data_IF_499738221450
#
_entry.id   IF_499738221450
#
_cell.length_a   1.000
_cell.length_b   1.000
_cell.length_c   1.000
_cell.angle_alpha   90.00
_cell.angle_beta   90.00
_cell.angle_gamma   90.00
#
_symmetry.space_group_name_H-M   'P 1'
#
loop_
_entity.id
_entity.type
_entity.pdbx_description
1 polymer ?
#
# COMPACT_ATOMS: atom_id res chain seq x y z
N UNK A 1 -4.62 4.71 44.45
CA UNK A 1 -5.47 4.06 43.39
C UNK A 1 -4.41 4.02 42.42
N UNK A 2 -4.01 2.81 41.75
CA UNK A 2 -3.10 2.50 40.49
C UNK A 2 -4.08 2.91 38.88
N UNK A 3 -3.67 3.93 38.62
CA UNK A 3 -3.91 4.07 37.14
C UNK A 3 -4.24 3.30 36.40
N UNK A 4 -5.31 2.49 35.90
CA UNK A 4 -5.00 1.61 34.80
C UNK A 4 -4.53 2.29 33.45
N UNK A 5 -3.17 1.06 32.52
CA UNK A 5 -2.62 2.11 31.84
C UNK A 5 -3.30 1.93 30.69
N UNK A 6 -3.73 3.02 29.61
CA UNK A 6 -4.36 2.84 28.31
C UNK A 6 -2.83 2.46 27.44
N UNK A 7 -3.37 1.13 26.64
CA UNK A 7 -2.72 0.25 25.99
C UNK A 7 -3.14 0.35 24.56
N UNK A 8 -2.19 0.00 23.67
CA UNK A 8 -2.45 -0.19 22.26
C UNK A 8 -2.29 -1.61 22.39
N UNK A 9 -3.03 -2.23 21.34
CA UNK A 9 -3.00 -4.17 21.19
C UNK A 9 -1.86 -4.28 20.56
N UNK A 10 -1.18 -3.42 19.63
CA UNK A 10 0.27 -3.52 19.20
C UNK A 10 1.53 -3.47 19.98
N UNK A 11 1.09 -2.53 21.27
CA UNK A 11 1.83 -2.59 22.20
C UNK A 11 2.03 -3.93 22.96
N UNK A 12 0.59 -4.50 23.43
CA UNK A 12 0.29 -6.01 23.85
C UNK A 12 1.21 -7.00 23.14
N UNK A 13 0.63 -6.75 22.18
CA UNK A 13 1.13 -8.14 21.03
C UNK A 13 3.09 -8.27 21.16
N UNK A 14 3.37 -7.28 21.09
CA UNK A 14 4.84 -6.94 21.06
C UNK A 14 5.64 -7.48 22.61
N UNK A 15 4.77 -8.21 23.37
CA UNK A 15 4.75 -8.56 24.94
C UNK A 15 4.66 -7.40 25.61
N UNK A 16 4.98 -5.98 25.29
CA UNK A 16 4.66 -4.77 26.30
C UNK A 16 3.33 -5.03 27.62
N UNK A 17 3.57 -4.70 28.87
CA UNK A 17 2.31 -4.71 29.85
C UNK A 17 2.32 -6.00 29.76
N UNK A 18 2.70 -7.38 30.37
CA UNK A 18 2.54 -8.71 30.45
C UNK A 18 2.49 -8.60 31.83
N UNK A 19 1.19 -9.57 32.43
CA UNK A 19 1.35 -9.04 34.00
C UNK A 19 0.36 -8.03 34.38
N UNK A 20 0.57 -7.01 33.83
CA UNK A 20 0.05 -5.86 34.12
C UNK A 20 -1.75 -5.55 34.07
N UNK A 21 -2.44 -4.67 34.30
CA UNK A 21 -3.57 -4.74 33.99
C UNK A 21 -3.90 -3.08 33.34
N UNK A 22 -4.71 -3.42 32.13
CA UNK A 22 -4.48 -2.27 30.92
C UNK A 22 -5.80 -1.97 30.79
N UNK A 23 -6.08 -0.88 30.35
CA UNK A 23 -7.62 -0.10 29.83
C UNK A 23 -7.13 -0.56 27.85
N UNK A 24 -7.71 -1.53 26.88
CA UNK A 24 -7.71 -0.92 25.60
C UNK A 24 -9.32 -0.84 25.24
N UNK A 25 -9.48 0.37 24.24
CA UNK A 25 -10.37 1.21 23.87
C UNK A 25 -10.52 0.53 22.41
N UNK A 26 -11.76 0.54 22.24
CA UNK A 26 -11.91 -0.24 21.06
C UNK A 26 -13.24 -0.54 20.19
N UNK A 27 -13.20 -1.77 19.45
CA UNK A 27 -14.75 -2.43 18.60
C UNK A 27 -14.33 -3.46 18.62
N UNK A 28 -15.85 -4.62 18.51
CA UNK A 28 -16.29 -5.90 19.04
C UNK A 28 -16.03 -6.47 17.33
N UNK A 29 -14.81 -6.90 17.06
CA UNK A 29 -14.55 -7.75 15.85
C UNK A 29 -15.22 -9.31 16.19
N UNK A 30 -15.19 -9.89 17.20
CA UNK A 30 -15.73 -11.07 16.78
C UNK A 30 -16.29 -11.44 18.21
N UNK A 31 -17.28 -12.07 18.33
CA UNK A 31 -17.48 -13.13 20.19
C UNK A 31 -17.66 -14.35 19.64
N UNK A 32 -17.51 -15.12 20.58
CA UNK A 32 -17.81 -16.46 20.61
C UNK A 32 -17.77 -16.75 22.49
N UNK A 33 -18.76 -17.63 22.30
CA UNK A 33 -18.79 -18.38 24.28
C UNK A 33 -18.76 -19.93 23.75
N UNK A 34 -18.34 -20.12 25.28
CA UNK A 34 -18.19 -21.37 25.74
C UNK A 34 -17.88 -22.02 26.66
N UNK A 35 -18.13 -23.05 27.55
CA UNK A 35 -18.20 -23.56 29.21
C UNK A 35 -18.48 -22.09 30.04
N UNK A 36 -18.85 -21.07 30.06
CA UNK A 36 -19.09 -20.27 30.88
C UNK A 36 -18.04 -19.43 30.20
N UNK A 37 -17.45 -19.25 29.17
CA UNK A 37 -16.28 -18.31 28.72
C UNK A 37 -16.76 -17.45 27.92
N UNK A 38 -16.54 -16.26 27.69
CA UNK A 38 -17.07 -15.64 26.41
C UNK A 38 -15.75 -15.14 25.90
N UNK A 39 -15.38 -15.21 25.07
CA UNK A 39 -14.20 -14.70 24.08
C UNK A 39 -14.16 -13.59 23.12
N UNK A 40 -13.85 -12.58 23.36
CA UNK A 40 -14.34 -11.14 21.97
C UNK A 40 -12.73 -10.59 22.08
N UNK A 41 -12.56 -10.84 20.39
CA UNK A 41 -11.88 -10.21 19.63
C UNK A 41 -11.95 -8.61 19.66
N UNK A 42 -11.16 -7.87 20.31
CA UNK A 42 -11.31 -6.80 20.29
C UNK A 42 -10.13 -5.83 19.35
N UNK A 43 -10.74 -5.03 18.45
CA UNK A 43 -9.82 -4.23 17.78
C UNK A 43 -9.65 -2.70 17.88
N UNK A 44 -8.71 -1.89 18.28
CA UNK A 44 -8.18 -0.60 18.77
C UNK A 44 -7.81 0.44 17.03
N UNK A 45 -7.14 -0.40 16.21
CA UNK A 45 -7.15 0.24 15.29
C UNK A 45 -5.34 0.40 14.93
N UNK A 46 -4.73 -0.46 16.00
CA UNK A 46 -3.21 -1.32 15.62
C UNK A 46 -3.16 -2.50 15.85
N UNK A 47 -4.12 -3.37 15.88
CA UNK A 47 -4.42 -4.72 15.92
C UNK A 47 -5.59 -5.28 16.28
N UNK A 48 -5.68 -6.92 16.62
CA UNK A 48 -6.70 -7.28 17.12
C UNK A 48 -6.28 -8.28 18.54
N UNK A 49 -7.24 -8.36 19.62
CA UNK A 49 -6.36 -8.89 20.86
C UNK A 49 -7.64 -9.89 21.24
N UNK A 50 -7.54 -10.97 21.44
CA UNK A 50 -8.55 -11.69 22.54
C UNK A 50 -8.19 -11.14 23.51
N UNK A 51 -9.91 -11.38 24.12
CA UNK A 51 -10.23 -10.98 25.50
C UNK A 51 -10.81 -11.79 26.11
N UNK A 52 -10.72 -12.36 27.14
CA UNK A 52 -11.24 -13.39 27.91
C UNK A 52 -12.01 -12.95 29.18
N UNK A 53 -13.51 -13.68 29.04
CA UNK A 53 -14.62 -13.17 29.94
C UNK A 53 -15.52 -14.15 30.67
N UNK A 54 -14.47 -13.89 31.75
CA UNK A 54 -15.16 -15.56 32.85
C UNK A 54 -15.97 -15.34 33.59
N UNK A 55 -16.90 -16.10 33.61
CA UNK A 55 -18.28 -15.97 34.46
C UNK A 55 -17.81 -15.54 36.11
N UNK A 56 -16.89 -16.65 36.60
CA UNK A 56 -17.00 -16.69 38.06
C UNK A 56 -15.85 -15.42 38.79
N UNK A 57 -15.30 -15.00 37.48
CA UNK A 57 -13.87 -13.45 37.70
C UNK A 57 -14.57 -12.28 37.92
N UNK A 58 -15.88 -12.05 37.00
CA UNK A 58 -16.46 -10.46 36.86
C UNK A 58 -17.48 -10.56 37.10
N UNK A 59 -18.18 -9.50 37.32
CA UNK A 59 -19.38 -8.92 37.66
C UNK A 59 -20.86 -9.83 36.64
N UNK A 60 -21.84 -10.18 37.34
CA UNK A 60 -22.82 -10.59 36.43
C UNK A 60 -23.06 -9.33 35.36
N UNK A 61 -22.99 -8.20 35.81
CA UNK A 61 -23.34 -6.94 34.91
C UNK A 61 -22.03 -7.04 33.47
N UNK A 62 -20.99 -7.47 33.91
CA UNK A 62 -20.04 -7.29 32.75
C UNK A 62 -20.22 -8.97 32.41
N UNK A 63 -20.37 -9.28 32.50
CA UNK A 63 -20.83 -10.89 31.92
C UNK A 63 -21.80 -10.28 30.78
N UNK A 64 -23.15 -9.94 31.69
CA UNK A 64 -24.16 -9.13 30.50
C UNK A 64 -24.24 -8.39 29.72
N UNK A 65 -22.98 -7.77 29.82
CA UNK A 65 -22.96 -6.26 29.07
C UNK A 65 -22.02 -7.33 27.89
N UNK A 66 -20.90 -8.06 28.03
CA UNK A 66 -20.38 -8.78 27.41
C UNK A 66 -21.01 -9.77 26.26
N UNK A 67 -21.69 -9.95 26.83
CA UNK A 67 -23.29 -11.20 26.53
C UNK A 67 -24.13 -10.24 25.14
N UNK A 68 -24.20 -8.80 25.36
CA UNK A 68 -25.00 -7.93 24.76
C UNK A 68 -24.37 -7.17 23.46
N UNK A 69 -22.86 -7.65 23.63
CA UNK A 69 -22.32 -6.95 22.75
C UNK A 69 -22.40 -7.35 20.97
N UNK A 70 -22.65 -6.42 19.97
CA UNK A 70 -22.82 -7.12 18.92
C UNK A 70 -21.50 -6.45 18.00
N UNK A 71 -21.07 -7.50 16.43
CA UNK A 71 -19.81 -6.79 15.87
C UNK A 71 -19.79 -5.23 15.58
N UNK A 72 -19.13 -4.49 15.62
CA UNK A 72 -19.15 -3.00 15.44
C UNK A 72 -19.22 -2.21 16.68
N UNK A 73 -19.78 -2.87 17.81
CA UNK A 73 -19.88 -2.06 18.98
C UNK A 73 -18.63 -1.68 19.79
N UNK A 74 -19.13 -0.43 20.05
CA UNK A 74 -17.59 0.18 20.54
C UNK A 74 -17.68 -0.11 22.03
N UNK A 75 -16.64 -0.54 22.96
CA UNK A 75 -16.39 -1.23 23.81
C UNK A 75 -14.74 -0.45 24.80
N UNK A 76 -14.37 -0.48 25.97
CA UNK A 76 -13.83 0.04 26.49
C UNK A 76 -13.12 -1.62 27.52
N UNK A 77 -12.33 -2.07 27.40
CA UNK A 77 -11.96 -3.61 28.56
C UNK A 77 -10.75 -3.08 28.96
N UNK A 78 -10.70 -3.47 30.37
CA UNK A 78 -9.91 -3.46 31.48
C UNK A 78 -9.58 -4.90 31.98
N UNK A 79 -8.19 -5.31 31.89
CA UNK A 79 -7.68 -6.71 32.69
C UNK A 79 -6.18 -7.26 32.43
N UNK A 80 -6.58 -7.83 32.68
CA UNK A 80 -4.64 -8.28 32.95
C UNK A 80 -4.23 -9.09 31.58
N UNK A 81 -2.96 -8.46 30.91
CA UNK A 81 -2.43 -8.80 30.18
C UNK A 81 -2.09 -10.64 30.18
N UNK A 82 -2.04 -11.17 29.75
CA UNK A 82 -1.69 -12.68 29.67
C UNK A 82 -1.15 -13.26 28.61
N UNK A 83 0.33 -14.06 28.58
CA UNK A 83 1.39 -14.50 27.62
C UNK A 83 0.49 -15.87 27.32
N UNK A 84 -0.27 -16.02 26.21
CA UNK A 84 -0.61 -17.48 26.32
C UNK A 84 -0.98 -18.18 24.47
N UNK A 85 -0.02 -19.01 24.58
CA UNK A 85 0.70 -19.41 22.68
C UNK A 85 -0.63 -20.16 22.41
N UNK A 86 -1.94 -19.92 22.71
CA UNK A 86 -3.16 -20.74 22.00
C UNK A 86 -3.97 -19.05 21.75
N UNK A 87 -3.64 -18.30 22.02
CA UNK A 87 -4.01 -17.14 21.79
C UNK A 87 -3.88 -16.32 20.16
N UNK A 88 -4.52 -16.12 19.76
CA UNK A 88 -4.06 -15.33 18.31
C UNK A 88 -3.34 -14.13 18.72
N UNK A 89 -1.98 -14.17 18.22
CA UNK A 89 -0.82 -13.18 18.37
C UNK A 89 0.07 -13.25 19.61
N UNK A 90 -0.04 -14.81 20.60
CA UNK A 90 0.32 -15.33 21.84
C UNK A 90 0.04 -14.46 23.13
N UNK A 91 -0.87 -13.31 22.91
CA UNK A 91 -1.21 -12.93 24.56
C UNK A 91 -2.65 -13.15 24.16
N UNK A 92 -3.59 -12.40 25.44
CA UNK A 92 -4.74 -11.94 25.83
C UNK A 92 -5.21 -11.26 26.69
N UNK A 93 -6.09 -10.64 27.06
CA UNK A 93 -6.67 -10.12 27.87
C UNK A 93 -7.70 -10.48 28.84
N UNK A 94 -7.34 -11.31 30.03
CA UNK A 94 -8.31 -11.67 31.16
C UNK A 94 -8.76 -10.40 31.57
N UNK A 95 -10.71 -10.87 31.24
CA UNK A 95 -11.07 -8.98 31.34
C UNK A 95 -11.64 -9.37 33.20
N UNK A 96 -11.35 -8.22 33.83
CA UNK A 96 -12.12 -7.52 34.98
C UNK A 96 -12.85 -7.03 35.05
N UNK A 97 -13.11 -5.87 33.62
CA UNK A 97 -13.97 -4.80 33.87
C UNK A 97 -14.42 -4.37 32.38
N UNK A 98 -15.44 -4.01 31.52
CA UNK A 98 -16.01 -3.63 30.27
C UNK A 98 -17.13 -2.51 30.40
N UNK A 99 -16.99 -1.52 29.61
CA UNK A 99 -17.97 -0.85 29.33
C UNK A 99 -18.33 -0.42 27.64
N UNK A 100 -19.61 -0.63 27.56
CA UNK A 100 -19.88 -0.69 26.43
C UNK A 100 -20.35 1.00 25.87
N UNK A 101 -19.64 1.97 25.06
CA UNK A 101 -19.47 2.79 24.52
C UNK A 101 -20.58 3.08 23.54
N UNK A 102 -21.30 2.00 22.97
CA UNK A 102 -22.16 2.26 22.00
C UNK A 102 -22.51 0.64 21.56
N UNK A 103 -23.44 0.17 21.32
CA UNK A 103 -24.03 -1.07 20.94
C UNK A 103 -24.70 -0.83 19.34
N UNK A 104 -23.52 -1.53 18.57
CA UNK A 104 -23.76 -1.38 16.92
C UNK A 104 -24.86 -2.26 16.36
N UNK A 105 -25.42 -1.07 14.91
CA UNK A 105 -26.70 -1.86 14.48
C UNK A 105 -26.25 -2.90 13.85
N UNK A 106 -27.35 -3.96 13.19
CA UNK A 106 -26.60 -4.84 12.60
C UNK A 106 -25.91 -4.54 11.26
N UNK A 107 -24.42 -5.10 11.64
CA UNK A 107 -23.14 -4.72 10.79
C UNK A 107 -23.35 -5.19 9.20
N UNK A 108 -23.71 -4.48 8.43
CA UNK A 108 -24.04 -5.53 6.77
C UNK A 108 -22.67 -6.31 6.36
N UNK A 109 -21.69 -6.48 6.97
CA UNK A 109 -20.38 -7.49 6.38
C UNK A 109 -20.26 -8.52 7.53
N UNK A 110 -21.40 -9.39 7.35
CA UNK A 110 -21.53 -10.66 8.46
C UNK A 110 -19.59 -10.99 7.89
N UNK A 111 -19.98 -12.41 9.25
CA UNK A 111 -18.42 -13.34 8.74
C UNK A 111 -18.53 -14.48 7.88
N UNK A 112 -18.99 -14.05 6.55
CA UNK A 112 -18.75 -15.01 5.65
C UNK A 112 -18.54 -14.31 4.64
N UNK A 113 -17.82 -15.00 3.36
CA UNK A 113 -17.43 -14.42 2.18
C UNK A 113 -18.75 -13.68 1.37
N UNK A 114 -18.33 -12.52 0.91
CA UNK A 114 -19.34 -11.34 -0.19
C UNK A 114 -18.41 -11.31 -1.45
N UNK A 115 -18.62 -10.96 -2.17
CA UNK A 115 -18.65 -10.31 -3.78
C UNK A 115 -17.93 -8.98 -3.67
N UNK A 116 -16.71 -8.51 -4.16
CA UNK A 116 -15.99 -7.68 -4.48
C UNK A 116 -16.86 -6.03 -4.49
N UNK A 117 -17.90 -6.09 -5.95
CA UNK A 117 -18.69 -5.62 -5.69
C UNK A 117 -19.90 -4.94 -4.74
N UNK A 118 -19.85 -5.61 -3.97
CA UNK A 118 -21.12 -5.21 -2.45
C UNK A 118 -19.91 -4.98 -1.16
N UNK A 119 -18.49 -5.86 -0.94
CA UNK A 119 -17.52 -5.11 -0.44
C UNK A 119 -17.45 -3.26 -0.64
N UNK A 120 -17.35 -2.93 -1.94
CA UNK A 120 -16.71 -1.70 -2.83
C UNK A 120 -17.64 -1.05 -2.22
N UNK A 121 -18.84 -1.04 -2.26
CA UNK A 121 -20.21 -0.22 -1.97
C UNK A 121 -20.23 -0.02 -0.64
N UNK A 122 -19.83 -0.65 0.41
CA UNK A 122 -19.45 -0.46 1.47
C UNK A 122 -18.08 -0.18 2.05
N UNK A 123 -17.13 0.17 1.64
CA UNK A 123 -15.78 0.54 1.30
C UNK A 123 -15.48 1.34 2.28
N UNK A 124 -16.51 2.19 2.84
CA UNK A 124 -15.89 2.70 4.61
C UNK A 124 -16.18 1.86 5.53
N UNK A 125 -16.74 0.79 5.41
CA UNK A 125 -17.22 -0.24 6.39
C UNK A 125 -15.96 -1.32 6.54
N UNK A 126 -15.64 -1.57 4.64
CA UNK A 126 -14.81 -2.91 4.17
C UNK A 126 -13.12 -2.48 5.08
N UNK A 127 -12.99 -1.59 4.91
CA UNK A 127 -11.37 -0.94 5.46
C UNK A 127 -11.47 -1.37 6.45
N UNK A 128 -11.91 -1.52 7.32
CA UNK A 128 -11.71 -1.80 9.02
C UNK A 128 -11.49 -3.43 9.21
N UNK A 129 -11.60 -4.11 8.11
CA UNK A 129 -11.74 -5.62 7.95
C UNK A 129 -9.69 -6.15 7.89
N UNK A 130 -9.33 -7.06 8.52
CA UNK A 130 -8.17 -7.55 8.76
C UNK A 130 -6.80 -7.50 7.36
N UNK A 131 -7.33 -7.51 6.15
CA UNK A 131 -6.89 -7.53 4.52
C UNK A 131 -6.62 -5.80 4.21
N UNK A 132 -7.74 -5.19 4.83
CA UNK A 132 -7.62 -3.87 3.98
C UNK A 132 -6.96 -3.20 5.22
N UNK A 133 -6.85 -3.26 6.65
CA UNK A 133 -6.26 -3.01 7.24
C UNK A 133 -4.52 -2.88 7.09
N UNK A 134 -4.21 -4.43 6.57
CA UNK A 134 -2.92 -4.79 6.66
C UNK A 134 -2.15 -3.93 5.48
N UNK A 135 -3.10 -4.04 4.09
CA UNK A 135 -3.07 -3.36 2.82
C UNK A 135 -2.63 -1.72 3.07
N UNK A 136 -3.68 -0.92 4.13
CA UNK A 136 -3.48 0.21 4.37
C UNK A 136 -1.98 0.64 5.22
N UNK A 137 -1.43 -0.32 6.17
CA UNK A 137 -0.72 -0.47 6.86
C UNK A 137 0.77 -0.11 6.20
N UNK A 138 0.49 -1.18 5.10
CA UNK A 138 1.77 -1.36 3.89
C UNK A 138 1.99 -0.29 3.44
N UNK A 139 0.75 0.20 2.98
CA UNK A 139 1.08 1.75 1.65
C UNK A 139 1.60 2.44 2.77
N UNK A 140 1.33 2.92 3.90
CA UNK A 140 1.35 4.30 4.90
C UNK A 140 2.89 3.82 4.96
N UNK A 141 3.69 2.29 5.04
CA UNK A 141 5.21 2.11 4.94
C UNK A 141 5.72 2.14 3.76
N UNK A 142 5.54 2.35 2.61
CA UNK A 142 5.98 2.71 0.93
C UNK A 142 6.07 3.46 1.24
N UNK A 143 5.09 4.65 1.34
CA UNK A 143 4.53 6.13 1.42
C UNK A 143 6.07 6.44 2.42
N UNK A 144 5.76 6.35 3.46
CA UNK A 144 7.06 6.91 4.43
C UNK A 144 8.33 6.28 3.90
N UNK A 145 8.95 5.12 3.27
CA UNK A 145 9.89 4.72 2.98
C UNK A 145 10.42 5.21 1.83
N UNK A 146 9.44 5.47 0.78
CA UNK A 146 9.90 6.34 -0.23
C UNK A 146 10.08 7.84 -0.10
N UNK A 147 9.68 8.62 0.88
CA UNK A 147 9.94 9.61 1.64
C UNK A 147 11.35 9.60 1.90
N UNK A 148 11.58 8.97 3.06
CA UNK A 148 13.01 8.22 4.15
C UNK A 148 13.90 8.32 3.03
N UNK A 149 13.78 7.71 1.88
CA UNK A 149 14.60 7.23 1.43
C UNK A 149 15.48 8.31 0.33
N UNK A 150 14.44 9.37 -0.39
CA UNK A 150 14.66 10.46 -1.17
C UNK A 150 15.17 11.58 -0.18
N UNK A 151 14.38 12.02 0.97
CA UNK A 151 15.12 12.81 1.91
C UNK A 151 16.56 12.70 2.31
N UNK A 152 16.81 11.12 2.97
CA UNK A 152 17.91 10.94 3.52
C UNK A 152 19.54 11.07 2.44
N UNK A 153 18.85 11.30 0.83
CA UNK A 153 19.62 11.72 0.00
C UNK A 153 19.83 13.04 -0.72
N UNK A 154 19.15 13.76 0.21
CA UNK A 154 19.35 15.33 -0.40
C UNK A 154 18.42 15.58 -1.57
N UNK A 155 16.92 15.30 -1.27
CA UNK A 155 16.33 15.51 -2.15
C UNK A 155 15.40 16.42 -1.55
N UNK A 156 14.84 17.20 -2.01
CA UNK A 156 13.62 18.43 -1.52
C UNK A 156 12.19 17.89 -1.95
N UNK A 157 11.48 17.69 -1.77
CA UNK A 157 9.78 17.71 -1.91
C UNK A 157 9.36 18.92 -2.11
N UNK A 158 9.11 19.00 -3.50
CA UNK A 158 7.92 20.41 -4.05
C UNK A 158 7.15 20.14 -4.73
N UNK A 159 5.71 20.51 -4.09
CA UNK A 159 4.77 19.98 -4.58
C UNK A 159 4.89 20.49 -5.76
N UNK A 160 3.86 20.01 -6.67
CA UNK A 160 3.23 20.41 -7.92
C UNK A 160 1.91 20.66 -7.85
N UNK A 161 1.72 21.96 -8.78
CA UNK A 161 -0.15 22.21 -9.06
C UNK A 161 -0.68 20.81 -9.41
N UNK A 162 -1.96 20.57 -9.00
CA UNK A 162 -2.96 19.87 -9.53
C UNK A 162 -3.91 20.17 -10.89
N UNK A 163 -4.32 21.17 -10.48
CA UNK A 163 -4.85 22.36 -12.13
C UNK A 163 -3.56 22.82 -13.11
N UNK A 164 -3.87 22.09 -14.17
CA UNK A 164 -2.97 22.97 -15.29
C UNK A 164 -3.33 23.04 -16.20
N UNK A 165 -2.56 24.11 -17.07
CA UNK A 165 -3.18 24.82 -18.09
C UNK A 165 -3.16 23.75 -19.71
N UNK A 166 -2.10 22.46 -19.72
CA UNK A 166 -1.43 22.16 -20.01
C UNK A 166 -1.65 20.29 -20.28
N UNK A 167 -2.07 19.67 -21.28
CA UNK A 167 -1.22 17.93 -20.56
C UNK A 167 0.18 18.03 -20.84
N UNK A 168 0.57 16.77 -19.86
CA UNK A 168 2.06 16.36 -19.53
C UNK A 168 2.55 15.62 -20.78
N UNK A 169 1.91 14.70 -21.15
CA UNK A 169 2.19 13.70 -22.11
C UNK A 169 1.63 13.42 -23.49
N UNK A 170 1.48 14.72 -23.78
CA UNK A 170 0.53 15.01 -25.19
C UNK A 170 -0.95 13.92 -25.34
N UNK A 171 -1.70 13.42 -24.56
CA UNK A 171 -2.68 12.46 -24.29
C UNK A 171 -3.60 13.01 -24.57
N UNK A 172 -4.93 12.35 -24.64
CA UNK A 172 -5.79 12.72 -24.82
C UNK A 172 -6.75 12.93 -23.38
N UNK A 173 -6.61 11.90 -22.56
CA UNK A 173 -7.16 11.39 -21.49
C UNK A 173 -6.84 12.40 -19.93
N UNK A 174 -7.30 13.30 -20.45
CA UNK A 174 -6.99 14.25 -19.27
C UNK A 174 -8.58 14.70 -18.99
N UNK A 175 -8.97 14.94 -17.66
CA UNK A 175 -10.41 15.30 -17.44
C UNK A 175 -9.93 17.05 -16.63
N UNK A 176 -11.09 17.51 -17.83
CA UNK A 176 -11.21 19.22 -18.04
C UNK A 176 -12.08 19.46 -16.86
N UNK A 177 -12.11 21.03 -16.22
CA UNK A 177 -12.68 21.27 -15.42
C UNK A 177 -12.63 22.66 -15.67
N UNK A 178 -13.92 23.14 -15.50
CA UNK A 178 -14.18 24.57 -15.47
C UNK A 178 -13.50 25.65 -14.49
N UNK A 179 -12.52 26.64 -14.54
CA UNK A 179 -11.86 27.05 -13.66
C UNK A 179 -11.88 28.41 -14.01
N UNK A 180 -12.71 29.70 -13.13
CA UNK A 180 -12.95 31.11 -13.78
C UNK A 180 -12.99 31.05 -15.09
N UNK A 181 -14.21 31.17 -15.69
CA UNK A 181 -14.12 31.27 -17.30
C UNK A 181 -13.28 30.94 -17.87
N UNK A 182 -12.54 30.05 -17.53
CA UNK A 182 -11.31 29.36 -18.95
C UNK A 182 -11.47 28.01 -17.72
N UNK A 183 -10.70 26.92 -18.99
CA UNK A 183 -10.83 25.37 -18.78
C UNK A 183 -9.12 25.31 -18.13
N UNK A 184 -9.34 24.45 -17.25
CA UNK A 184 -7.86 23.41 -16.93
C UNK A 184 -8.46 22.13 -16.73
N UNK A 185 -7.11 21.66 -16.47
CA UNK A 185 -6.81 20.29 -16.50
C UNK A 185 -6.82 19.66 -15.30
N UNK A 186 -6.80 18.65 -14.97
CA UNK A 186 -6.00 17.52 -13.43
C UNK A 186 -5.11 17.30 -14.26
N UNK A 187 -3.71 17.05 -13.14
CA UNK A 187 -2.60 16.56 -13.79
C UNK A 187 -2.70 15.24 -13.93
N UNK A 188 -1.85 14.38 -14.79
CA UNK A 188 -1.04 13.16 -15.10
C UNK A 188 -0.42 12.92 -14.51
N UNK A 189 0.45 13.87 -13.92
CA UNK A 189 2.08 14.28 -13.47
C UNK A 189 2.44 15.37 -13.20
N UNK A 190 3.52 15.43 -12.47
CA UNK A 190 3.94 17.01 -12.02
C UNK A 190 5.38 16.58 -12.81
N UNK A 191 6.01 15.59 -13.61
CA UNK A 191 7.29 15.75 -14.27
C UNK A 191 7.39 17.54 -14.77
N UNK A 192 6.58 18.04 -15.37
CA UNK A 192 7.63 19.22 -16.30
C UNK A 192 7.77 20.68 -14.85
N UNK A 193 6.58 20.43 -13.90
CA UNK A 193 7.19 20.99 -12.61
C UNK A 193 8.30 20.51 -12.00
N UNK A 194 8.32 19.49 -11.31
CA UNK A 194 9.55 18.89 -11.08
C UNK A 194 10.82 19.15 -11.85
N UNK A 195 10.84 19.11 -13.29
CA UNK A 195 11.75 19.46 -14.13
C UNK A 195 12.20 21.12 -13.83
N UNK A 196 11.56 21.54 -13.74
CA UNK A 196 11.65 22.97 -13.39
C UNK A 196 12.44 23.25 -12.05
N UNK A 197 12.05 22.58 -10.87
CA UNK A 197 12.57 22.96 -9.61
C UNK A 197 13.70 22.34 -9.51
N UNK A 198 14.41 21.48 -10.43
CA UNK A 198 15.52 20.82 -9.94
C UNK A 198 16.84 21.60 -10.37
N UNK A 199 16.14 22.67 -11.50
CA UNK A 199 17.47 23.98 -11.45
C UNK A 199 17.51 24.88 -10.42
N UNK A 200 16.65 24.43 -9.32
CA UNK A 200 16.57 25.37 -8.40
C UNK A 200 17.32 24.60 -6.74
N UNK A 201 16.88 23.25 -6.67
CA UNK A 201 17.44 22.35 -5.86
C UNK A 201 18.41 21.30 -6.02
N UNK A 202 18.68 21.32 -7.68
CA UNK A 202 19.13 20.24 -7.75
C UNK A 202 18.49 18.47 -8.30
N UNK A 203 18.49 18.44 -6.60
CA UNK A 203 17.74 16.93 -6.68
C UNK A 203 16.05 17.56 -5.61
N UNK A 204 15.04 16.98 -6.54
CA UNK A 204 14.40 17.27 -5.90
C UNK A 204 12.86 15.92 -6.42
N UNK A 205 11.84 16.31 -5.71
CA UNK A 205 10.39 15.50 -5.92
C UNK A 205 9.20 15.62 -5.64
N UNK A 206 8.24 15.15 -6.00
CA UNK A 206 6.79 15.35 -5.80
C UNK A 206 6.51 14.43 -5.41
N UNK A 207 5.09 14.50 -4.73
CA UNK A 207 3.99 12.91 -4.20
C UNK A 207 2.73 13.61 -3.72
N UNK A 208 2.52 13.21 -5.11
CA UNK A 208 0.71 13.43 -4.84
C UNK A 208 -0.18 12.64 -6.16
N UNK A 209 -1.32 12.89 -5.89
CA UNK A 209 -2.33 12.64 -6.55
C UNK A 209 -2.62 12.41 -8.17
N UNK A 210 -2.41 12.43 -8.85
CA UNK A 210 -2.46 12.22 -10.24
C UNK A 210 -3.72 11.46 -10.82
N UNK A 211 -3.99 12.06 -11.95
CA UNK A 211 -5.72 11.64 -12.42
C UNK A 211 -5.86 11.63 -14.47
N UNK A 212 -5.77 10.55 -14.77
CA UNK A 212 -5.95 9.65 -16.22
C UNK A 212 -7.37 9.31 -16.21
N UNK A 213 -7.74 10.23 -17.38
CA UNK A 213 -9.25 9.91 -18.30
C UNK A 213 -9.10 8.83 -18.67
N UNK A 214 -8.75 7.28 -18.57
CA UNK A 214 -8.96 6.15 -19.08
C UNK A 214 -10.10 5.38 -18.84
N UNK A 215 -10.75 5.02 -19.91
CA UNK A 215 -11.70 4.32 -20.12
C UNK A 215 -11.61 2.72 -19.88
N UNK A 216 -10.67 2.28 -20.06
CA UNK A 216 -10.00 0.94 -20.18
C UNK A 216 -10.61 0.35 -18.34
N UNK A 217 -11.15 -0.32 -18.18
CA UNK A 217 -11.69 -1.05 -16.46
C UNK A 217 -10.20 -2.11 -16.81
N UNK A 218 -9.63 -2.07 -16.67
CA UNK A 218 -8.38 -3.00 -16.24
C UNK A 218 -7.67 -3.26 -14.57
N UNK A 219 -7.74 -4.49 -14.12
CA UNK A 219 -7.31 -4.83 -13.11
C UNK A 219 -5.58 -3.80 -12.55
N UNK A 220 -5.15 -3.12 -13.62
CA UNK A 220 -4.19 -2.39 -13.25
C UNK A 220 -4.17 -1.11 -13.27
N UNK A 221 -5.31 -0.47 -13.86
CA UNK A 221 -6.07 0.96 -14.01
C UNK A 221 -6.57 1.58 -12.83
N UNK A 222 -6.46 3.08 -12.13
CA UNK A 222 -7.19 3.57 -11.74
C UNK A 222 -7.62 5.12 -12.30
N UNK A 223 -8.33 5.36 -12.26
CA UNK A 223 -8.37 7.03 -12.73
C UNK A 223 -7.58 8.37 -12.21
N UNK A 224 -7.72 7.82 -10.82
CA UNK A 224 -7.29 8.70 -9.36
C UNK A 224 -6.10 7.65 -8.50
N UNK A 225 -4.90 7.80 -9.21
CA UNK A 225 -3.74 7.17 -8.06
C UNK A 225 -2.68 8.32 -7.53
N UNK A 226 -1.85 7.84 -6.85
CA UNK A 226 -0.84 8.92 -6.14
C UNK A 226 0.64 8.22 -7.01
N UNK A 227 1.06 8.95 -7.09
CA UNK A 227 2.62 9.43 -8.05
C UNK A 227 3.62 10.23 -7.10
N UNK A 228 4.77 8.96 -6.98
CA UNK A 228 5.84 9.89 -6.53
C UNK A 228 7.02 10.03 -8.08
N UNK A 229 7.61 11.13 -7.74
CA UNK A 229 7.87 11.86 -9.31
C UNK A 229 9.25 12.24 -8.92
N UNK A 230 10.43 11.85 -9.23
CA UNK A 230 11.95 12.47 -8.86
C UNK A 230 12.85 12.86 -9.91
N UNK A 231 13.13 13.70 -9.73
CA UNK A 231 14.17 14.40 -10.85
C UNK A 231 15.46 14.89 -9.97
N UNK A 232 16.26 14.62 -10.87
CA UNK A 232 17.71 14.84 -10.68
C UNK A 232 18.75 15.59 -11.54
N UNK A 233 19.50 16.65 -11.29
CA UNK A 233 20.20 17.07 -12.08
C UNK A 233 21.91 17.10 -12.41
N UNK A 234 22.06 16.74 -13.70
CA UNK A 234 23.42 16.32 -13.56
C UNK A 234 23.66 14.98 -13.55
N UNK A 235 22.84 14.27 -14.15
CA UNK A 235 22.66 12.25 -13.73
C UNK A 235 22.42 12.17 -15.24
N UNK A 236 22.77 11.08 -15.61
CA UNK A 236 22.70 10.40 -16.89
C UNK A 236 21.71 9.03 -16.76
N UNK A 237 21.29 8.54 -18.07
CA UNK A 237 20.30 7.66 -18.02
C UNK A 237 20.61 6.37 -16.87
N UNK A 238 21.84 6.13 -16.72
CA UNK A 238 22.62 4.92 -16.07
C UNK A 238 22.18 5.15 -14.61
N UNK A 239 22.43 6.54 -13.71
CA UNK A 239 22.01 7.14 -12.54
C UNK A 239 20.69 7.03 -12.47
N UNK A 240 19.90 7.15 -13.40
CA UNK A 240 18.51 7.16 -13.49
C UNK A 240 17.62 5.70 -12.80
N UNK A 241 18.68 4.57 -13.34
CA UNK A 241 18.22 3.47 -13.42
C UNK A 241 18.73 3.16 -12.35
N UNK A 242 19.73 3.44 -11.51
CA UNK A 242 20.47 3.00 -10.13
C UNK A 242 19.81 3.85 -8.76
N UNK A 243 19.14 4.66 -9.29
CA UNK A 243 18.34 5.43 -8.22
C UNK A 243 16.58 4.44 -8.28
N UNK A 244 16.67 4.32 -9.13
CA UNK A 244 15.09 3.72 -9.11
C UNK A 244 15.20 2.23 -8.46
N UNK A 245 16.54 1.26 -8.77
CA UNK A 245 16.35 0.03 -8.29
C UNK A 245 17.16 0.34 -6.79
N UNK A 246 17.66 0.97 -6.13
CA UNK A 246 18.10 1.49 -4.74
C UNK A 246 17.07 1.58 -4.33
N UNK A 247 15.87 2.71 -4.87
CA UNK A 247 14.60 2.98 -4.17
C UNK A 247 13.62 1.72 -3.93
N UNK A 248 13.31 0.93 -4.88
CA UNK A 248 12.43 0.03 -4.85
C UNK A 248 12.94 -1.34 -3.89
N UNK A 249 14.41 -1.41 -4.11
CA UNK A 249 15.20 -2.03 -2.53
C UNK A 249 14.70 -1.62 -1.59
N UNK A 250 14.92 -0.41 -1.28
CA UNK A 250 14.47 0.19 -0.03
C UNK A 250 13.41 -0.05 0.66
N UNK A 251 12.27 0.08 -0.22
CA UNK A 251 11.21 0.36 0.36
C UNK A 251 10.17 -1.23 0.88
N UNK A 252 11.15 -2.20 -0.07
CA UNK A 252 10.92 -3.69 0.04
C UNK A 252 11.41 -3.94 1.31
N UNK A 253 12.76 -3.73 1.19
CA UNK A 253 13.39 -4.39 2.84
C UNK A 253 12.76 -3.66 3.91
N UNK A 254 12.03 -2.54 3.97
CA UNK A 254 11.00 -1.84 4.82
C UNK A 254 10.43 -2.20 5.33
N UNK A 255 9.22 -2.73 4.14
CA UNK A 255 8.09 -3.46 4.27
C UNK A 255 8.18 -4.91 4.95
N UNK A 256 9.50 -5.86 4.57
CA UNK A 256 9.75 -6.87 4.61
C UNK A 256 10.16 -6.71 6.58
N UNK A 257 11.05 -5.83 6.93
CA UNK A 257 11.50 -5.30 7.81
C UNK A 257 10.44 -5.02 9.27
N UNK A 258 9.41 -4.69 9.13
CA UNK A 258 8.58 -3.57 10.21
C UNK A 258 7.14 -4.09 9.22
N UNK A 259 6.60 -4.65 8.52
CA UNK A 259 5.49 -5.19 8.09
C UNK A 259 5.21 -6.59 8.11
N UNK A 260 5.50 -7.27 8.93
CA UNK A 260 5.86 -8.99 8.70
C UNK A 260 4.17 -9.32 9.54
N UNK A 261 3.96 -9.01 10.62
CA UNK A 261 2.53 -9.27 10.77
C UNK A 261 1.89 -8.93 10.00
N UNK A 262 1.27 -8.04 9.17
CA UNK A 262 0.76 -7.43 7.91
C UNK A 262 0.57 -7.98 6.77
N UNK A 263 2.33 -8.68 6.52
CA UNK A 263 2.13 -9.62 5.29
C UNK A 263 1.81 -11.11 5.95
N UNK A 264 1.89 -11.40 7.08
CA UNK A 264 1.12 -12.54 7.19
C UNK A 264 -0.09 -12.42 7.16
N UNK A 265 -0.42 -11.32 7.97
CA UNK A 265 -2.25 -11.48 6.94
C UNK A 265 -2.56 -11.08 6.04
N UNK A 266 -1.81 -10.87 5.34
CA UNK A 266 -2.12 -11.30 3.84
C UNK A 266 -1.97 -12.30 3.09
N UNK A 267 -1.55 -13.54 4.03
CA UNK A 267 -0.83 -14.66 3.43
C UNK A 267 0.20 -14.41 2.43
N UNK A 268 1.13 -13.24 2.43
CA UNK A 268 1.82 -12.94 1.03
C UNK A 268 3.36 -13.83 1.40
N UNK A 269 3.56 -14.98 0.29
CA UNK A 269 4.72 -15.07 0.22
C UNK A 269 5.86 -14.26 0.01
N UNK A 270 6.70 -14.20 1.50
CA UNK A 270 7.66 -13.39 1.43
C UNK A 270 8.95 -13.82 0.19
N UNK A 271 9.17 -14.49 0.08
CA UNK A 271 10.35 -15.53 -0.44
C UNK A 271 10.63 -14.39 -1.98
N UNK A 272 9.97 -14.09 -2.99
CA UNK A 272 10.15 -13.34 -4.32
C UNK A 272 10.89 -11.91 -3.58
N UNK A 273 10.11 -11.36 -2.44
CA UNK A 273 10.27 -10.18 -1.91
C UNK A 273 11.64 -9.89 -1.38
N UNK A 274 12.06 -11.25 -1.04
CA UNK A 274 13.81 -11.13 -0.43
C UNK A 274 14.49 -11.11 -1.50
N UNK A 275 14.29 -11.48 -2.72
CA UNK A 275 15.28 -11.33 -3.87
C UNK A 275 15.39 -9.61 -4.61
N UNK A 276 14.71 -9.03 -4.04
CA UNK A 276 14.81 -7.60 -4.79
C UNK A 276 15.54 -6.79 -4.38
N UNK A 277 16.38 -7.47 -4.72
CA UNK A 277 18.00 -6.30 -4.45
C UNK A 277 18.84 -6.61 -6.07
N UNK A 278 19.71 -5.16 -6.02
CA UNK A 278 20.57 -4.47 -7.29
C UNK A 278 21.47 -5.55 -7.57
N UNK A 279 22.12 -5.75 -8.45
CA UNK A 279 21.73 -4.84 -9.57
C UNK A 279 20.17 -5.65 -10.81
N UNK A 280 19.12 -5.21 -10.60
CA UNK A 280 18.23 -4.95 -11.26
C UNK A 280 18.61 -6.02 -12.99
N UNK A 281 17.93 -6.98 -13.38
CA UNK A 281 18.11 -7.11 -14.46
C UNK A 281 17.81 -6.22 -15.27
N UNK A 282 18.59 -6.28 -16.81
CA UNK A 282 18.19 -4.65 -17.86
C UNK A 282 17.83 -5.38 -19.50
N UNK A 283 16.53 -5.37 -19.62
CA UNK A 283 16.94 -5.73 -21.24
C UNK A 283 16.64 -4.31 -21.77
N UNK A 284 16.80 -4.48 -23.21
CA UNK A 284 16.60 -3.50 -24.30
C UNK A 284 14.91 -3.67 -24.40
N UNK A 285 14.10 -2.91 -25.26
CA UNK A 285 12.91 -2.69 -25.87
C UNK A 285 12.68 -3.86 -27.13
N UNK A 286 14.32 -4.01 -27.83
CA UNK A 286 14.12 -5.08 -28.93
C UNK A 286 14.27 -6.48 -28.30
N UNK A 287 15.52 -6.55 -26.90
CA UNK A 287 15.33 -7.73 -27.02
C UNK A 287 14.12 -8.78 -26.07
N UNK A 288 13.30 -7.55 -25.70
CA UNK A 288 11.70 -7.78 -24.71
C UNK A 288 10.85 -8.27 -26.16
N UNK A 289 11.27 -7.57 -27.42
CA UNK A 289 10.39 -7.88 -28.81
C UNK A 289 10.35 -9.24 -28.90
N UNK A 290 12.26 -9.56 -29.14
CA UNK A 290 12.78 -10.94 -29.87
C UNK A 290 12.10 -11.66 -28.75
N UNK A 291 12.29 -11.75 -27.24
CA UNK A 291 11.56 -12.90 -26.69
C UNK A 291 9.96 -13.39 -26.32
N UNK A 292 9.23 -11.99 -27.04
CA UNK A 292 8.08 -12.29 -26.98
C UNK A 292 7.70 -13.07 -28.73
N UNK A 293 8.38 -12.75 -29.54
CA UNK A 293 8.70 -13.26 -31.02
C UNK A 293 8.89 -14.72 -30.85
N UNK A 294 9.80 -14.96 -30.19
CA UNK A 294 9.98 -16.37 -29.88
C UNK A 294 9.20 -17.21 -28.99
N UNK A 295 8.45 -16.31 -28.28
CA UNK A 295 7.52 -17.36 -27.43
C UNK A 295 6.05 -17.51 -28.23
N UNK A 296 6.05 -16.96 -29.65
CA UNK A 296 4.88 -17.33 -30.27
C UNK A 296 3.77 -15.68 -30.40
N UNK A 297 4.33 -14.96 -29.67
CA UNK A 297 3.51 -13.51 -29.68
C UNK A 297 3.53 -13.10 -31.26
N UNK A 298 2.40 -12.44 -31.63
CA UNK A 298 2.69 -11.13 -32.79
C UNK A 298 2.48 -10.03 -32.32
N UNK A 299 3.91 -9.92 -32.21
CA UNK A 299 4.23 -8.25 -31.62
C UNK A 299 5.73 -7.83 -33.01
N UNK A 300 5.16 -6.81 -33.46
CA UNK A 300 6.33 -6.07 -34.52
C UNK A 300 7.11 -4.86 -33.62
N UNK A 301 8.18 -4.87 -33.98
CA UNK A 301 8.99 -3.70 -33.41
C UNK A 301 8.57 -2.51 -33.77
N UNK A 302 8.14 -1.51 -32.66
CA UNK A 302 7.64 0.06 -32.49
C UNK A 302 5.94 -0.67 -32.10
N UNK A 303 5.23 -1.38 -31.79
CA UNK A 303 4.59 -1.73 -30.98
C UNK A 303 4.32 -1.59 -29.51
N UNK A 304 3.26 -1.16 -29.25
CA UNK A 304 3.18 -0.85 -27.12
C UNK A 304 3.54 -2.60 -26.79
N UNK A 305 4.17 -2.45 -25.49
CA UNK A 305 3.81 -3.45 -24.62
C UNK A 305 2.51 -3.71 -23.79
N UNK A 306 1.98 -4.48 -24.65
CA UNK A 306 0.39 -4.37 -23.67
C UNK A 306 0.82 -5.49 -22.44
N UNK A 307 -0.58 -5.22 -21.11
CA UNK A 307 -0.03 -6.27 -20.04
C UNK A 307 -0.03 -7.31 -20.52
N UNK A 308 -0.29 -8.71 -21.25
CA UNK A 308 -0.15 -9.97 -21.78
C UNK A 308 1.36 -10.09 -22.16
N UNK A 309 2.10 -8.98 -22.80
CA UNK A 309 3.46 -9.24 -23.15
C UNK A 309 4.17 -8.97 -21.84
N UNK A 310 3.63 -7.51 -21.01
CA UNK A 310 4.69 -7.69 -19.71
C UNK A 310 4.43 -8.96 -18.56
N UNK A 311 3.27 -9.30 -18.96
CA UNK A 311 2.98 -10.37 -17.76
C UNK A 311 3.59 -11.41 -18.27
N UNK A 312 4.23 -12.07 -19.75
CA UNK A 312 4.98 -13.14 -19.81
C UNK A 312 6.35 -12.74 -19.55
N UNK A 313 6.77 -11.20 -19.89
CA UNK A 313 8.56 -10.87 -19.54
C UNK A 313 8.17 -11.00 -18.26
N UNK A 314 7.55 -10.21 -17.55
CA UNK A 314 8.08 -10.41 -15.65
C UNK A 314 8.04 -11.63 -15.24
N UNK A 315 7.20 -12.67 -15.88
CA UNK A 315 7.56 -14.42 -15.07
C UNK A 315 8.86 -14.77 -15.58
N UNK A 316 9.26 -13.86 -16.16
CA UNK A 316 10.68 -14.72 -16.97
C UNK A 316 12.05 -13.99 -15.83
N UNK A 317 11.54 -13.26 -15.31
CA UNK A 317 12.83 -13.03 -14.12
C UNK A 317 12.61 -12.88 -12.40
N UNK A 318 13.10 -13.39 -11.80
CA UNK A 318 13.49 -13.79 -10.21
C UNK A 318 12.69 -12.21 -9.40
N UNK A 319 13.04 -11.33 -10.12
CA UNK A 319 13.40 -9.70 -9.34
C UNK A 319 12.26 -8.82 -10.28
N UNK A 320 12.35 -7.47 -9.69
CA UNK A 320 12.18 -6.47 -11.29
C UNK A 320 13.26 -6.17 -12.40
N UNK A 321 12.72 -5.94 -13.83
CA UNK A 321 13.24 -6.01 -14.59
C UNK A 321 13.39 -4.75 -15.53
N UNK A 322 13.65 -4.04 -15.96
CA UNK A 322 14.26 -2.80 -16.58
C UNK A 322 13.83 -3.36 -18.13
N UNK A 323 12.59 -2.84 -18.58
CA UNK A 323 13.16 -2.38 -20.08
C UNK A 323 13.03 -1.24 -20.54
N UNK A 324 14.49 -1.30 -20.87
CA UNK A 324 14.92 -0.06 -21.58
C UNK A 324 15.33 0.34 -22.99
N UNK A 325 14.97 1.97 -23.63
CA UNK A 325 15.53 1.64 -24.95
C UNK A 325 14.07 1.81 -25.87
N UNK A 326 12.97 2.11 -25.60
CA UNK A 326 11.76 2.23 -26.72
C UNK A 326 11.83 2.90 -27.82
N UNK A 327 11.20 2.68 -28.45
CA UNK A 327 11.06 3.66 -29.85
C UNK A 327 10.84 5.03 -29.50
N UNK A 328 11.33 5.66 -30.21
CA UNK A 328 11.18 7.27 -30.14
C UNK A 328 9.50 8.03 -30.10
N UNK A 329 9.29 7.34 -31.32
CA UNK A 329 8.32 7.57 -31.74
C UNK A 329 6.87 6.72 -30.95
N UNK A 330 6.83 6.03 -30.35
CA UNK A 330 6.32 5.85 -29.15
C UNK A 330 5.94 6.24 -27.95
N UNK A 331 7.14 7.27 -27.77
CA UNK A 331 7.31 7.97 -26.30
C UNK A 331 6.78 9.63 -26.04
N UNK A 332 7.32 9.96 -24.73
CA UNK A 332 6.86 11.79 -24.92
C UNK A 332 8.07 12.24 -25.42
N UNK A 333 7.64 13.21 -25.60
CA UNK A 333 8.56 14.58 -26.34
C UNK A 333 9.58 14.58 -25.93
N UNK A 334 9.59 14.65 -24.26
CA UNK A 334 10.68 15.07 -23.45
C UNK A 334 11.58 14.44 -23.51
N UNK A 335 11.90 12.93 -24.23
CA UNK A 335 12.71 11.83 -23.47
C UNK A 335 13.70 12.02 -24.34
N UNK A 336 15.45 12.20 -24.33
CA UNK A 336 16.33 12.50 -24.75
C UNK A 336 16.63 11.39 -25.64
N UNK A 337 16.70 11.43 -27.03
CA UNK A 337 17.21 10.19 -27.65
C UNK A 337 18.81 9.94 -27.89
N UNK A 338 18.68 8.59 -28.03
CA UNK A 338 19.95 7.60 -27.81
C UNK A 338 21.10 8.48 -28.54
N UNK A 339 22.25 8.86 -27.85
CA UNK A 339 23.26 9.62 -28.79
C UNK A 339 23.97 7.91 -29.61
N UNK A 340 23.36 7.09 -29.68
CA UNK A 340 24.19 5.93 -30.51
C UNK A 340 22.77 5.45 -31.35
N UNK A 341 21.88 5.38 -31.10
CA UNK A 341 20.50 5.16 -31.81
C UNK A 341 19.65 5.96 -31.97
N UNK A 342 19.58 6.87 -32.76
CA UNK A 342 18.35 8.03 -32.92
C UNK A 342 16.76 7.86 -32.68
N UNK A 343 16.94 6.44 -33.12
CA UNK A 343 15.05 5.49 -33.01
C UNK A 343 15.34 4.60 -32.04
N UNK A 344 15.78 4.90 -31.02
CA UNK A 344 15.16 5.10 -29.48
C UNK A 344 15.59 6.03 -28.63
N UNK A 345 15.09 6.06 -27.63
CA UNK A 345 15.11 7.10 -26.37
C UNK A 345 15.37 6.31 -24.86
N UNK A 346 16.72 7.20 -24.36
CA UNK A 346 16.99 7.23 -23.09
C UNK A 346 15.83 7.08 -21.98
N UNK A 347 15.02 5.92 -22.02
CA UNK A 347 14.22 5.79 -21.07
C UNK A 347 13.93 4.23 -20.81
N UNK A 348 13.06 3.96 -19.45
CA UNK A 348 13.33 2.36 -19.26
C UNK A 348 11.64 2.26 -18.38
N UNK A 349 11.26 1.15 -18.57
CA UNK A 349 10.04 1.16 -18.06
C UNK A 349 10.27 -0.13 -16.72
N UNK A 350 9.90 0.04 -15.25
CA UNK A 350 10.23 -1.18 -14.68
C UNK A 350 9.53 -1.95 -14.48
N UNK A 351 9.27 -3.60 -14.61
CA UNK A 351 8.05 -4.57 -14.45
C UNK A 351 8.13 -4.99 -13.02
N UNK A 352 7.39 -4.99 -11.81
CA UNK A 352 7.47 -5.98 -10.76
C UNK A 352 7.44 -7.26 -10.95
N UNK A 353 7.98 -8.61 -10.76
CA UNK A 353 8.04 -9.77 -11.37
C UNK A 353 6.63 -10.67 -10.78
N UNK A 354 6.73 -11.72 -10.81
CA UNK A 354 5.20 -12.55 -10.64
C UNK A 354 4.42 -12.39 -11.37
N UNK A 355 4.04 -10.90 -12.50
CA UNK A 355 3.19 -11.20 -13.61
C UNK A 355 2.42 -9.64 -13.73
#
# INVERSE_FOLDING_TARGET
MVSVMLASVEQILEGKFTGKEVEVRGWLFNKRSSGGVQFLIVRDGTGWIQCTVHKDEVSEKTFEDADRLTQESSLKVKGIVKEDKRAPGGYEIRVKDLEIVQLAEKYPIAKKEHGVGFLMSHRHLWIRTPRQFAILRIRAEVVKACRDFLDERGFVLTDSPIFTPSACEGTTTLFEVPYFGRKVYLTQSGQLYVEATIATFGKTYCFGPTFRAEKSKTPRHLTEFWMLEAEMAFTGFEDNLKLQEDLVTYIVKRVLEKRKRELEILERDVTPLKKVEPPFERISYTEAIEMLQKAGYRIEWGDDLGAPHERFISLKFEKPVFIHRYPAEAKAFYMQPDPKDPKVVLCADLLAPEG
#
